data_IF_443029456107
#
_entry.id   IF_443029456107
#
_cell.length_a   1.000
_cell.length_b   1.000
_cell.length_c   1.000
_cell.angle_alpha   90.00
_cell.angle_beta   90.00
_cell.angle_gamma   90.00
#
_symmetry.space_group_name_H-M   'P 1'
#
loop_
_entity.id
_entity.type
_entity.pdbx_description
1 polymer ?
#
# COMPACT_ATOMS: atom_id res chain seq x y z
N UNK A 1 -32.35 34.13 -3.67
CA UNK A 1 -32.56 32.67 -3.62
C UNK A 1 -32.07 31.24 -4.76
N UNK A 2 -32.46 30.40 -4.36
CA UNK A 2 -32.21 28.88 -4.81
C UNK A 2 -30.13 29.10 -5.57
N UNK A 3 -30.00 27.78 -4.61
CA UNK A 3 -28.51 26.61 -4.98
C UNK A 3 -28.90 26.08 -6.06
N UNK A 4 -27.65 25.33 -6.47
CA UNK A 4 -27.52 24.40 -7.09
C UNK A 4 -25.93 23.84 -7.48
N UNK A 5 -25.39 22.47 -6.69
CA UNK A 5 -25.06 21.12 -6.87
C UNK A 5 -23.86 21.26 -7.18
N UNK A 6 -22.24 21.19 -6.78
CA UNK A 6 -21.04 20.63 -7.00
C UNK A 6 -21.19 19.52 -8.11
N UNK A 7 -20.61 18.78 -8.74
CA UNK A 7 -20.22 17.38 -8.49
C UNK A 7 -18.40 18.02 -8.69
N UNK A 8 -17.85 16.54 -8.31
CA UNK A 8 -16.46 16.05 -8.47
C UNK A 8 -15.04 17.02 -7.93
N UNK A 9 -15.35 17.37 -6.52
CA UNK A 9 -13.88 17.79 -6.15
C UNK A 9 -13.25 16.77 -6.14
N UNK A 10 -11.67 17.09 -6.57
CA UNK A 10 -10.63 16.29 -6.49
C UNK A 10 -10.98 14.67 -7.42
N UNK A 11 -10.60 15.51 -8.40
CA UNK A 11 -10.72 13.58 -9.58
C UNK A 11 -8.81 13.79 -10.13
N UNK A 12 -8.11 13.21 -9.18
CA UNK A 12 -6.77 12.40 -10.02
C UNK A 12 -5.77 13.28 -10.15
N UNK A 13 -5.05 13.05 -9.08
CA UNK A 13 -3.64 13.35 -9.21
C UNK A 13 -2.46 12.29 -8.03
N UNK A 14 -3.31 11.21 -7.63
CA UNK A 14 -2.70 10.33 -7.13
C UNK A 14 -2.09 8.93 -8.07
N UNK A 15 -2.46 9.42 -9.22
CA UNK A 15 -2.17 8.33 -10.85
C UNK A 15 -0.72 7.91 -11.23
N UNK A 16 0.16 9.04 -10.43
CA UNK A 16 1.12 10.02 -11.58
C UNK A 16 2.52 8.87 -11.16
N UNK A 17 2.36 7.91 -9.53
CA UNK A 17 3.44 7.44 -9.50
C UNK A 17 3.51 6.19 -8.93
N UNK A 18 2.57 5.53 -8.92
CA UNK A 18 2.26 4.06 -8.81
C UNK A 18 2.21 3.21 -9.86
N UNK A 19 2.84 1.81 -10.58
CA UNK A 19 2.70 1.03 -11.76
C UNK A 19 1.44 0.43 -11.53
N UNK A 20 0.69 0.08 -12.46
CA UNK A 20 -0.29 -0.27 -12.71
C UNK A 20 -0.32 -1.64 -12.36
N UNK A 21 -0.74 -2.14 -10.89
CA UNK A 21 -0.04 -3.51 -10.36
C UNK A 21 -1.60 -4.54 -9.62
N UNK A 22 -1.78 -5.12 -10.15
CA UNK A 22 -3.00 -5.75 -9.47
C UNK A 22 -2.65 -6.29 -7.70
N UNK A 23 -3.33 -6.58 -7.16
CA UNK A 23 -3.06 -7.74 -6.42
C UNK A 23 -2.37 -9.03 -6.39
N UNK A 24 -2.74 -9.49 -7.14
CA UNK A 24 -1.72 -10.63 -7.36
C UNK A 24 -0.48 -10.89 -7.74
N UNK A 25 0.04 -9.33 -8.50
CA UNK A 25 1.23 -8.50 -8.66
C UNK A 25 1.95 -8.47 -7.75
N UNK A 26 1.46 -7.60 -6.53
CA UNK A 26 1.83 -7.12 -5.17
C UNK A 26 2.00 -8.44 -4.62
N UNK A 27 1.69 -9.76 -4.53
CA UNK A 27 1.42 -10.96 -3.96
C UNK A 27 2.65 -11.51 -4.30
N UNK A 28 2.67 -11.94 -5.52
CA UNK A 28 4.09 -12.29 -5.93
C UNK A 28 5.22 -11.78 -5.72
N UNK A 29 5.34 -10.45 -6.03
CA UNK A 29 6.45 -9.64 -5.21
C UNK A 29 6.83 -9.66 -4.05
N UNK A 30 5.89 -9.49 -2.84
CA UNK A 30 5.85 -9.75 -1.49
C UNK A 30 6.29 -11.39 -1.19
N UNK A 31 6.13 -12.35 -2.31
CA UNK A 31 6.76 -14.11 -2.14
C UNK A 31 8.11 -13.62 -2.10
N UNK A 32 8.56 -12.73 -3.48
CA UNK A 32 10.27 -12.88 -3.60
C UNK A 32 10.88 -12.48 -2.38
N UNK A 33 10.14 -11.63 -1.88
CA UNK A 33 11.20 -10.09 -1.29
C UNK A 33 10.99 -11.04 0.30
N UNK A 34 10.49 -11.87 0.77
CA UNK A 34 10.13 -12.89 1.75
C UNK A 34 11.49 -13.41 2.41
N UNK A 35 11.97 -12.86 3.23
CA UNK A 35 13.80 -13.46 3.65
C UNK A 35 13.37 -14.84 4.26
N UNK A 36 12.31 -15.52 4.42
CA UNK A 36 12.06 -16.88 4.76
C UNK A 36 10.53 -17.53 4.71
N UNK A 37 10.50 -18.68 5.51
CA UNK A 37 9.38 -19.29 5.65
C UNK A 37 8.49 -18.78 5.86
N UNK A 38 8.16 -18.10 7.26
CA UNK A 38 7.38 -17.59 8.34
C UNK A 38 7.37 -16.28 7.89
N UNK A 39 8.26 -15.23 6.85
CA UNK A 39 7.41 -14.16 5.89
C UNK A 39 6.64 -14.53 4.99
N UNK A 40 6.62 -15.75 4.17
CA UNK A 40 6.16 -16.32 3.26
C UNK A 40 4.67 -16.30 3.61
N UNK A 41 4.53 -16.72 4.87
CA UNK A 41 3.20 -17.43 5.29
C UNK A 41 2.62 -15.82 5.88
N UNK A 42 3.19 -14.71 6.03
CA UNK A 42 2.31 -13.54 6.19
C UNK A 42 2.08 -13.04 5.00
N UNK A 43 2.15 -12.80 3.69
CA UNK A 43 2.37 -12.53 2.34
C UNK A 43 0.24 -12.42 2.17
N UNK A 44 0.02 -13.16 2.62
CA UNK A 44 -1.73 -13.01 1.87
C UNK A 44 -2.31 -12.69 3.13
N UNK A 45 -1.61 -12.13 4.86
CA UNK A 45 -2.79 -11.52 5.41
C UNK A 45 -2.36 -9.85 5.05
N UNK A 46 -1.17 -9.51 4.57
CA UNK A 46 -0.66 -8.46 4.11
C UNK A 46 -1.41 -8.09 3.07
N UNK A 47 -1.77 -8.28 2.20
CA UNK A 47 -2.30 -8.30 0.67
C UNK A 47 -3.98 -8.33 0.91
N UNK A 48 -4.44 -9.26 1.73
CA UNK A 48 -5.64 -8.91 2.56
C UNK A 48 -5.67 -7.50 3.42
N UNK A 49 -5.09 -7.20 4.30
CA UNK A 49 -4.90 -6.04 5.01
C UNK A 49 -5.11 -4.69 4.01
N UNK A 50 -4.01 -4.62 3.41
CA UNK A 50 -3.87 -3.95 2.12
C UNK A 50 -5.29 -3.61 1.55
N UNK A 51 -5.69 -4.68 0.71
CA UNK A 51 -7.10 -4.60 0.01
C UNK A 51 -8.29 -3.92 0.65
N UNK A 52 -8.38 -4.22 2.04
CA UNK A 52 -9.28 -3.66 2.58
C UNK A 52 -9.16 -2.15 3.18
N UNK A 53 -7.80 -1.81 3.31
CA UNK A 53 -7.48 -0.44 3.74
C UNK A 53 -7.63 0.39 2.51
N UNK A 54 -7.19 0.39 1.19
CA UNK A 54 -6.51 0.54 -0.09
C UNK A 54 -7.82 1.73 -0.15
N UNK A 55 -9.17 1.02 -0.04
CA UNK A 55 -10.19 2.33 -0.25
C UNK A 55 -10.25 3.76 0.51
N UNK A 56 -9.11 3.58 1.68
CA UNK A 56 -9.36 5.01 2.55
C UNK A 56 -8.08 5.41 2.62
N UNK A 57 -7.15 5.21 1.28
CA UNK A 57 -5.97 5.51 1.35
C UNK A 57 -5.28 6.03 0.26
N UNK A 58 -4.92 7.21 0.08
CA UNK A 58 -3.88 8.05 -0.82
C UNK A 58 -2.86 7.40 -1.01
N UNK A 59 -2.50 7.64 -2.57
CA UNK A 59 -1.49 6.97 -3.24
C UNK A 59 -0.16 7.21 -2.35
N UNK A 60 0.09 8.52 -1.60
CA UNK A 60 1.46 8.38 -1.12
C UNK A 60 1.11 7.23 0.65
N UNK A 61 0.24 7.07 1.20
CA UNK A 61 0.04 5.98 2.34
C UNK A 61 -0.13 5.11 2.01
N UNK A 62 -0.45 4.75 0.47
CA UNK A 62 -0.64 3.42 -0.09
C UNK A 62 0.97 2.83 -0.46
N UNK A 63 1.80 3.70 -1.39
CA UNK A 63 2.84 3.52 -1.38
C UNK A 63 4.04 2.87 -0.12
N UNK A 64 3.49 3.86 0.48
CA UNK A 64 4.29 3.67 2.35
C UNK A 64 3.89 1.89 2.62
N UNK A 65 2.85 1.76 3.03
CA UNK A 65 2.39 0.22 3.06
C UNK A 65 3.34 -0.52 2.05
N UNK A 66 3.12 -0.48 1.50
CA UNK A 66 4.00 -0.85 0.40
C UNK A 66 5.14 -1.34 0.70
N UNK A 67 6.10 -0.46 1.10
CA UNK A 67 7.09 -0.30 0.92
C UNK A 67 7.81 -1.02 2.79
N UNK A 68 6.66 -0.57 3.29
CA UNK A 68 6.93 -1.12 5.28
C UNK A 68 6.81 -2.69 4.94
N UNK A 69 5.71 -2.91 4.34
CA UNK A 69 5.06 -4.44 4.28
C UNK A 69 6.84 -5.13 3.48
N UNK A 70 7.21 -4.86 2.70
CA UNK A 70 8.69 -5.24 1.54
C UNK A 70 9.27 -5.78 3.04
N UNK A 71 9.89 -4.26 3.49
CA UNK A 71 10.93 -4.21 4.52
C UNK A 71 10.64 -5.14 5.82
N UNK A 72 9.44 -5.23 6.07
CA UNK A 72 9.38 -6.12 7.25
C UNK A 72 9.60 -7.70 6.74
N UNK A 73 9.00 -7.74 5.52
CA UNK A 73 8.85 -9.13 4.84
C UNK A 73 10.50 -9.37 4.54
N UNK A 74 11.17 -8.56 3.62
CA UNK A 74 13.07 -8.90 4.06
C UNK A 74 13.84 -8.89 4.88
N UNK A 75 13.38 -8.92 6.18
CA UNK A 75 13.94 -8.57 7.62
C UNK A 75 15.23 -7.22 7.26
N UNK A 76 14.80 -6.03 6.59
CA UNK A 76 15.60 -4.85 6.73
C UNK A 76 15.51 -4.08 7.95
N UNK A 77 16.55 -3.95 8.44
CA UNK A 77 17.09 -2.72 9.26
C UNK A 77 15.78 -1.43 9.23
N UNK A 78 14.87 -1.38 10.07
CA UNK A 78 13.83 -0.45 10.14
C UNK A 78 14.68 0.57 11.14
N UNK A 79 14.89 1.82 10.31
CA UNK A 79 15.80 3.21 11.63
C UNK A 79 14.22 3.35 12.21
N UNK A 80 14.45 3.92 13.66
CA UNK A 80 13.62 3.69 14.04
C UNK A 80 12.41 5.40 13.49
N UNK A 81 11.26 5.13 13.17
CA UNK A 81 10.75 6.73 13.17
C UNK A 81 11.24 7.31 14.29
N UNK A 82 11.62 8.42 13.89
CA UNK A 82 12.16 9.77 14.94
C UNK A 82 10.52 9.99 15.52
N UNK A 83 10.19 10.14 16.54
CA UNK A 83 9.06 10.73 17.16
C UNK A 83 8.78 11.75 16.41
N UNK A 84 7.62 12.62 16.00
CA UNK A 84 7.71 14.01 15.47
C UNK A 84 6.98 14.73 16.77
#
# INVERSE_FOLDING_TARGET
MSASIHPAAASIQAAEYLPPMTYADFEAALQLVASDRQHRVMVPFLVSGLRKQAPFMNGQAMMLEILCSAACLADLPMKPRAAA
#
